data_IF_755308072594
#
_entry.id   IF_755308072594
#
_cell.length_a   1.000
_cell.length_b   1.000
_cell.length_c   1.000
_cell.angle_alpha   90.00
_cell.angle_beta   90.00
_cell.angle_gamma   90.00
#
_symmetry.space_group_name_H-M   'P 1'
#
loop_
_entity.id
_entity.type
_entity.pdbx_description
1 polymer ?
#
# COMPACT_ATOMS: atom_id res chain seq x y z
N UNK A 1 -1.75 20.49 3.20
CA UNK A 1 -2.43 18.84 3.55
C UNK A 1 -1.29 18.05 3.29
N UNK A 2 -1.17 17.22 3.75
CA UNK A 2 -0.54 15.89 3.57
C UNK A 2 -0.96 14.64 3.72
N UNK A 3 0.01 14.06 1.99
CA UNK A 3 -1.11 12.89 1.57
C UNK A 3 -0.11 11.26 1.79
N UNK A 4 -0.56 10.50 2.29
CA UNK A 4 0.31 9.25 2.57
C UNK A 4 -0.37 8.24 1.54
N UNK A 5 0.15 7.70 0.00
CA UNK A 5 -0.04 7.12 -0.63
C UNK A 5 0.67 5.85 -0.39
N UNK A 6 0.46 4.73 -0.46
CA UNK A 6 0.72 3.59 -0.35
C UNK A 6 0.23 2.73 -1.71
N UNK A 7 0.84 1.93 -1.95
CA UNK A 7 1.60 0.69 -2.80
C UNK A 7 1.08 -0.82 -2.27
N UNK A 8 0.54 -1.59 -2.48
CA UNK A 8 0.85 -3.03 -1.93
C UNK A 8 1.09 -4.12 -2.98
N UNK A 9 1.87 -4.96 -2.38
CA UNK A 9 1.72 -6.27 -3.54
C UNK A 9 1.72 -7.06 -2.42
N UNK A 10 1.06 -8.47 -2.98
CA UNK A 10 0.97 -9.43 -2.11
C UNK A 10 1.07 -10.77 -2.89
N UNK A 11 0.95 -11.63 -2.76
CA UNK A 11 1.18 -12.83 -2.70
C UNK A 11 -0.01 -13.65 -3.31
N UNK A 12 -1.44 -12.68 -3.35
CA UNK A 12 -2.92 -13.00 -3.52
C UNK A 12 -3.51 -12.41 -2.94
N UNK A 13 -5.15 -12.24 -3.48
CA UNK A 13 -6.18 -11.53 -2.92
C UNK A 13 -6.95 -11.50 -2.39
N UNK A 14 -6.77 -12.90 -1.38
CA UNK A 14 -7.31 -13.36 -0.15
C UNK A 14 -6.90 -14.02 0.76
N UNK A 15 -6.88 -12.94 2.04
CA UNK A 15 -6.24 -13.11 3.43
C UNK A 15 -6.85 -14.43 4.35
N UNK A 16 -7.98 -15.07 3.96
CA UNK A 16 -8.05 -16.05 4.58
C UNK A 16 -7.68 -17.63 4.07
N UNK A 17 -7.00 -17.28 2.87
CA UNK A 17 -7.14 -18.62 2.51
C UNK A 17 -4.88 -18.69 2.31
N UNK A 18 -4.32 -17.78 3.12
CA UNK A 18 -3.53 -17.60 3.57
C UNK A 18 -2.03 -16.60 3.01
N UNK A 19 -3.07 -15.95 1.76
CA UNK A 19 -2.39 -14.59 1.50
C UNK A 19 -1.77 -13.61 2.21
N UNK A 20 -0.39 -13.13 1.55
CA UNK A 20 0.44 -12.10 2.36
C UNK A 20 0.70 -10.68 2.20
N UNK A 21 0.81 -9.62 2.33
CA UNK A 21 1.36 -8.69 1.67
C UNK A 21 3.39 -9.12 1.83
N UNK A 22 4.05 -8.31 0.64
CA UNK A 22 5.16 -9.14 0.61
C UNK A 22 6.13 -7.57 0.49
N UNK A 23 5.44 -6.75 -0.17
CA UNK A 23 6.19 -5.62 -0.06
C UNK A 23 5.29 -4.45 -0.07
N UNK A 24 5.74 -2.99 0.32
CA UNK A 24 5.02 -1.99 0.56
C UNK A 24 5.94 -0.97 0.24
N UNK A 25 5.32 -0.02 -0.95
CA UNK A 25 5.66 1.14 -1.21
C UNK A 25 5.01 2.08 -0.41
N UNK A 26 5.64 3.63 -0.27
CA UNK A 26 5.23 4.77 0.16
C UNK A 26 5.68 5.84 -0.47
N UNK A 27 4.94 6.87 -0.75
CA UNK A 27 4.99 8.21 -1.18
C UNK A 27 4.02 9.33 -0.19
N UNK A 28 4.89 10.12 0.40
CA UNK A 28 4.73 11.61 1.02
C UNK A 28 4.16 12.92 0.39
N UNK A 29 3.29 12.92 -0.11
CA UNK A 29 3.04 14.08 -0.66
C UNK A 29 2.27 15.12 -0.28
N UNK A 30 3.01 16.44 0.08
CA UNK A 30 2.90 17.67 0.50
C UNK A 30 2.15 18.35 -0.15
N UNK A 31 1.06 19.26 0.51
CA UNK A 31 0.40 20.23 -0.17
C UNK A 31 -0.08 19.89 -1.42
N UNK A 32 -0.46 19.12 -2.02
CA UNK A 32 -1.24 18.47 -2.79
C UNK A 32 -2.74 19.92 -3.37
N UNK A 33 -2.47 20.22 -4.55
CA UNK A 33 -3.15 21.16 -5.16
C UNK A 33 -4.36 21.10 -6.18
#
# INVERSE_FOLDING_TARGET
>A
MRLIILDTETTGLNPRSGDRIIEVGCVEMVNRR
#
